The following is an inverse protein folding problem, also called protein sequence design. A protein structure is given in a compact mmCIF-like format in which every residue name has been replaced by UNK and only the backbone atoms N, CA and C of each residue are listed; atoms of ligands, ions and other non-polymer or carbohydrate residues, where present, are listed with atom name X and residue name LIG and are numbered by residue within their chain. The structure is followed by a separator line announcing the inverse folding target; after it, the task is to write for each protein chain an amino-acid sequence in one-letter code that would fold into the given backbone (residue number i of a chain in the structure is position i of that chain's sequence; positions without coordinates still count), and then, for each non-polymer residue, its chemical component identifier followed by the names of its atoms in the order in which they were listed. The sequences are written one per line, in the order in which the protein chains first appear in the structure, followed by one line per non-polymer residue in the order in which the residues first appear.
data_IF_956335868069
#
_entry.id   IF_956335868069
#
_cell.length_a   1.000
_cell.length_b   1.000
_cell.length_c   1.000
_cell.angle_alpha   90.00
_cell.angle_beta   90.00
_cell.angle_gamma   90.00
#
_symmetry.space_group_name_H-M   'P 1'
#
loop_
_entity.id
_entity.type
_entity.pdbx_description
1 polymer ?
#
# COMPACT_ATOMS: atom_id res chain seq x y z
N UNK A 1 -29.22 21.91 32.93
CA UNK A 1 -29.73 20.65 31.96
C UNK A 1 -27.69 20.38 31.39
N UNK A 2 -27.44 19.37 31.38
CA UNK A 2 -25.88 19.03 30.69
C UNK A 2 -26.99 18.42 29.49
N UNK A 3 -26.24 19.10 28.28
CA UNK A 3 -26.24 19.29 27.09
C UNK A 3 -25.52 17.70 26.78
N UNK A 4 -26.19 17.02 25.82
CA UNK A 4 -25.95 15.83 25.21
C UNK A 4 -24.95 16.08 23.98
N UNK A 5 -23.91 15.59 23.69
CA UNK A 5 -23.22 15.31 22.71
C UNK A 5 -22.76 13.82 21.67
N UNK A 6 -23.20 13.48 20.85
CA UNK A 6 -23.08 12.34 20.37
C UNK A 6 -21.99 12.14 19.48
N UNK A 7 -21.46 11.20 19.65
CA UNK A 7 -20.11 10.56 18.95
C UNK A 7 -20.06 9.50 18.04
N UNK A 8 -20.43 9.27 16.95
CA UNK A 8 -19.83 8.77 16.04
C UNK A 8 -18.53 8.38 15.71
N UNK A 9 -17.88 6.96 15.81
CA UNK A 9 -16.56 7.10 15.25
C UNK A 9 -16.28 5.75 14.35
N UNK A 10 -15.53 5.83 13.61
CA UNK A 10 -15.33 4.65 12.55
C UNK A 10 -13.69 4.54 12.66
N UNK A 11 -13.59 3.44 13.23
CA UNK A 11 -11.84 3.04 13.55
C UNK A 11 -12.01 1.93 12.18
N UNK A 12 -11.25 2.59 11.18
CA UNK A 12 -10.66 1.43 9.93
C UNK A 12 -9.43 1.08 10.13
N UNK A 13 -9.06 0.27 9.08
CA UNK A 13 -7.71 -0.19 9.07
C UNK A 13 -6.35 0.71 8.89
N UNK A 14 -6.78 1.87 8.28
CA UNK A 14 -5.60 3.12 8.41
C UNK A 14 -6.17 4.06 8.90
N UNK A 15 -7.48 4.67 9.11
CA UNK A 15 -7.57 5.74 9.50
C UNK A 15 -8.45 6.20 10.79
N UNK A 16 -8.42 6.82 11.76
CA UNK A 16 -10.05 7.02 12.52
C UNK A 16 -10.71 8.12 12.29
N UNK A 17 -12.06 7.61 12.03
CA UNK A 17 -12.91 9.22 11.87
C UNK A 17 -13.72 9.38 12.58
N UNK A 18 -14.22 10.57 13.09
CA UNK A 18 -15.03 10.57 14.21
C UNK A 18 -16.27 11.97 13.68
N UNK A 19 -17.20 11.56 14.19
CA UNK A 19 -18.04 12.67 14.04
C UNK A 19 -19.08 13.12 15.26
N UNK A 20 -18.92 13.93 15.83
CA UNK A 20 -19.90 14.73 16.97
C UNK A 20 -20.50 15.67 16.74
N UNK A 21 -22.26 15.53 16.99
CA UNK A 21 -22.80 15.73 16.97
C UNK A 21 -24.24 16.40 18.02
N UNK A 22 -24.46 17.65 17.97
CA UNK A 22 -25.37 18.12 19.41
C UNK A 22 -26.62 17.12 19.42
N UNK A 23 -27.77 17.79 20.10
CA UNK A 23 -29.09 17.49 20.59
C UNK A 23 -29.66 17.08 19.49
N UNK A 24 -29.82 18.15 18.49
CA UNK A 24 -30.40 18.76 17.40
C UNK A 24 -29.84 17.47 16.49
N UNK A 25 -28.70 16.75 16.79
CA UNK A 25 -28.27 16.03 15.29
C UNK A 25 -27.64 17.09 14.65
N UNK A 26 -26.84 18.44 14.52
CA UNK A 26 -26.20 18.82 13.62
C UNK A 26 -25.02 19.10 14.08
N UNK A 27 -24.06 18.36 13.25
CA UNK A 27 -22.35 18.38 12.92
C UNK A 27 -22.00 19.44 13.70
N UNK A 28 -21.47 19.06 15.30
CA UNK A 28 -20.29 20.56 15.58
C UNK A 28 -18.71 20.23 15.44
N UNK A 29 -18.41 19.01 15.23
CA UNK A 29 -17.13 18.51 15.01
C UNK A 29 -16.73 17.57 14.56
N UNK A 30 -15.77 17.03 13.63
CA UNK A 30 -15.12 15.99 12.78
C UNK A 30 -13.74 16.06 12.85
N UNK A 31 -13.35 14.50 12.53
CA UNK A 31 -11.80 14.63 12.58
C UNK A 31 -11.73 13.45 11.61
N UNK A 32 -10.64 13.71 11.08
CA UNK A 32 -9.96 12.37 10.03
C UNK A 32 -8.72 12.03 9.97
N UNK A 33 -8.44 11.04 10.64
CA UNK A 33 -6.89 10.81 11.30
C UNK A 33 -5.73 9.89 10.73
N UNK A 34 -5.24 9.84 10.21
CA UNK A 34 -4.35 8.25 10.25
C UNK A 34 -3.38 7.76 11.55
N UNK A 35 -3.75 6.30 11.40
CA UNK A 35 -3.48 6.19 12.60
C UNK A 35 -2.12 4.98 12.73
N UNK A 36 -1.61 4.77 11.40
CA UNK A 36 -0.11 4.18 10.72
C UNK A 36 0.23 2.89 11.81
N UNK A 37 -0.56 1.88 12.18
CA UNK A 37 -0.80 0.92 13.13
C UNK A 37 -0.95 1.38 14.40
N UNK A 38 -0.96 2.47 14.79
CA UNK A 38 -0.97 2.97 16.27
C UNK A 38 -2.68 3.24 16.70
N UNK A 39 -3.61 2.70 16.18
CA UNK A 39 -5.34 2.42 16.35
C UNK A 39 -5.42 2.75 17.76
N UNK A 40 -4.82 2.26 18.46
CA UNK A 40 -5.50 2.43 20.23
C UNK A 40 -4.88 4.00 20.38
N UNK A 41 -3.68 4.28 20.56
CA UNK A 41 -2.98 5.40 20.82
C UNK A 41 -4.01 6.66 20.25
N UNK A 42 -3.96 6.39 18.85
CA UNK A 42 -4.89 7.50 18.12
C UNK A 42 -6.07 7.84 18.77
N UNK A 43 -6.89 7.05 19.01
CA UNK A 43 -8.54 6.76 19.47
C UNK A 43 -8.34 7.91 20.78
N UNK A 44 -7.36 6.93 21.55
CA UNK A 44 -7.46 7.36 23.63
C UNK A 44 -7.13 9.44 23.10
N UNK A 45 -6.15 9.42 22.15
CA UNK A 45 -5.87 10.96 21.77
C UNK A 45 -7.23 11.93 21.41
N UNK A 46 -7.79 11.44 20.68
CA UNK A 46 -8.98 12.42 19.81
C UNK A 46 -10.32 11.91 21.05
N UNK A 47 -10.41 10.99 22.18
CA UNK A 47 -11.18 10.63 22.69
C UNK A 47 -10.56 11.73 24.14
N UNK A 48 -9.78 11.55 24.37
CA UNK A 48 -9.02 12.70 25.47
C UNK A 48 -9.23 14.78 24.75
N UNK A 49 -8.85 14.56 23.80
CA UNK A 49 -9.59 15.93 23.22
C UNK A 49 -10.97 16.49 23.34
N UNK A 50 -11.52 15.15 22.96
CA UNK A 50 -13.24 15.84 23.22
C UNK A 50 -14.20 16.10 24.58
N UNK A 51 -12.64 15.01 25.68
CA UNK A 51 -13.14 15.58 26.74
C UNK A 51 -13.18 16.67 27.43
N UNK A 52 -11.96 17.07 27.10
CA UNK A 52 -11.74 18.64 27.89
C UNK A 52 -12.26 19.59 26.61
N UNK A 53 -12.82 19.66 25.35
CA UNK A 53 -13.53 20.14 24.61
C UNK A 53 -15.08 20.44 24.79
N UNK A 54 -15.58 19.37 25.23
CA UNK A 54 -16.81 19.64 26.12
C UNK A 54 -16.93 18.89 27.05
N UNK A 55 -16.23 19.26 28.54
CA UNK A 55 -16.02 19.05 29.84
C UNK A 55 -17.29 19.22 30.18
N UNK A 56 -18.12 19.87 29.87
CA UNK A 56 -19.13 20.34 30.50
C UNK A 56 -20.85 19.41 30.09
N UNK A 57 -20.40 18.35 29.22
CA UNK A 57 -21.94 17.79 28.90
C UNK A 57 -21.06 16.10 28.96
N UNK A 58 -22.89 15.62 28.51
CA UNK A 58 -22.12 14.05 29.01
C UNK A 58 -22.40 13.76 27.52
N UNK A 59 -21.61 12.65 27.27
CA UNK A 59 -21.68 11.80 25.91
C UNK A 59 -22.67 10.56 25.63
N UNK A 60 -22.91 10.17 24.27
CA UNK A 60 -23.25 8.98 24.19
C UNK A 60 -21.80 8.81 22.29
N UNK A 61 -21.72 7.37 23.03
CA UNK A 61 -21.00 6.98 21.91
C UNK A 61 -21.27 5.46 21.33
N UNK A 62 -21.00 5.44 19.89
CA UNK A 62 -20.92 4.31 19.14
C UNK A 62 -20.19 4.17 17.85
N UNK A 63 -19.23 2.83 18.00
CA UNK A 63 -18.04 2.54 17.23
C UNK A 63 -18.38 1.28 15.82
N UNK A 64 -17.75 2.05 14.99
CA UNK A 64 -17.70 0.81 14.03
C UNK A 64 -16.48 1.30 13.02
N UNK A 65 -16.33 0.17 11.80
CA UNK A 65 -14.97 0.05 11.63
C UNK A 65 -14.56 -1.29 11.58
N UNK A 66 -13.62 -1.75 10.87
CA UNK A 66 -12.94 -3.27 10.85
C UNK A 66 -11.81 -3.12 12.46
N UNK A 67 -11.25 -1.94 12.80
CA UNK A 67 -10.61 -2.02 13.59
C UNK A 67 -10.93 -1.85 15.27
N UNK A 68 -12.29 -1.40 15.19
CA UNK A 68 -13.36 -1.24 16.27
C UNK A 68 -14.11 -1.74 17.53
N UNK A 69 -13.96 -2.86 16.62
CA UNK A 69 -14.45 -4.10 18.30
C UNK A 69 -13.84 -4.35 19.16
N UNK A 70 -12.47 -4.26 19.02
CA UNK A 70 -11.64 -4.69 20.03
C UNK A 70 -11.92 -2.92 20.90
N UNK A 71 -11.54 -1.75 20.70
CA UNK A 71 -11.88 -0.75 21.04
C UNK A 71 -13.59 -0.69 21.33
N UNK A 72 -14.55 -0.94 20.93
CA UNK A 72 -15.65 -0.55 22.01
C UNK A 72 -15.81 -2.00 22.68
N UNK A 73 -15.10 -2.64 22.69
CA UNK A 73 -15.32 -3.69 24.48
C UNK A 73 -14.56 -3.06 25.31
N UNK A 74 -13.18 -2.47 24.89
CA UNK A 74 -12.70 -2.51 26.19
C UNK A 74 -13.30 -0.25 26.85
N UNK A 75 -13.45 -0.15 25.66
CA UNK A 75 -14.34 1.39 26.34
C UNK A 75 -16.10 0.86 26.73
N UNK A 76 -16.08 -0.13 26.59
CA UNK A 76 -17.98 -0.65 26.94
C UNK A 76 -18.59 -0.04 26.06
N UNK A 77 -18.33 0.34 24.95
CA UNK A 77 -19.78 1.35 24.07
C UNK A 77 -20.19 0.23 23.21
N UNK A 78 -21.16 0.54 22.50
CA UNK A 78 -21.81 -0.07 21.20
C UNK A 78 -20.63 -0.64 20.08
N UNK A 79 -20.94 -1.53 19.88
CA UNK A 79 -20.40 -1.35 17.88
C UNK A 79 -21.22 -1.60 16.88
N UNK A 80 -21.56 -0.78 16.20
CA UNK A 80 -22.00 -1.21 15.02
C UNK A 80 -21.83 -1.53 13.48
N UNK A 81 -22.49 -2.66 13.50
CA UNK A 81 -21.60 -2.72 11.81
C UNK A 81 -22.00 -2.24 10.85
N UNK A 82 -20.79 -1.63 9.94
CA UNK A 82 -20.57 -1.01 9.12
C UNK A 82 -21.64 -0.60 8.06
N UNK A 83 -22.33 -1.54 7.60
CA UNK A 83 -23.63 -1.76 6.56
C UNK A 83 -24.44 -1.07 7.36
N UNK A 84 -25.07 -1.10 8.36
CA UNK A 84 -26.14 -0.47 9.40
C UNK A 84 -25.56 0.64 9.71
N UNK A 85 -24.47 1.32 10.27
CA UNK A 85 -23.78 2.63 10.07
C UNK A 85 -24.35 3.22 8.75
N UNK A 86 -23.81 2.60 7.65
CA UNK A 86 -23.89 3.24 6.27
C UNK A 86 -25.45 3.55 5.68
N UNK A 87 -26.09 2.12 6.18
CA UNK A 87 -27.13 2.42 6.15
C UNK A 87 -28.12 3.80 6.45
N UNK A 88 -27.87 3.94 7.39
CA UNK A 88 -28.52 4.92 8.51
C UNK A 88 -27.83 6.71 7.64
N UNK A 89 -26.95 6.31 7.50
CA UNK A 89 -26.26 7.58 6.81
C UNK A 89 -26.73 7.94 5.55
N UNK A 90 -26.99 6.95 4.98
CA UNK A 90 -27.85 7.00 3.31
C UNK A 90 -29.30 7.40 3.38
N UNK A 91 -29.86 6.93 4.34
CA UNK A 91 -31.14 7.00 4.42
C UNK A 91 -31.52 8.74 5.18
N UNK A 92 -30.56 9.09 5.33
CA UNK A 92 -30.54 10.55 6.35
C UNK A 92 -30.17 11.79 5.29
N UNK A 93 -29.42 11.11 4.87
CA UNK A 93 -28.48 12.10 4.01
C UNK A 93 -28.51 11.92 2.65
N UNK A 94 -28.45 11.01 2.21
CA UNK A 94 -28.94 10.36 0.39
C UNK A 94 -29.49 9.47 -0.03
N UNK A 95 -30.93 9.97 0.68
CA UNK A 95 -31.82 8.79 0.77
C UNK A 95 -32.43 8.35 -1.10
N UNK A 96 -31.99 8.82 -2.23
CA UNK A 96 -32.44 8.18 -3.72
C UNK A 96 -31.41 7.59 -3.91
N UNK A 97 -29.81 7.44 -2.86
CA UNK A 97 -28.68 6.10 -3.19
C UNK A 97 -29.48 4.86 -3.63
N UNK A 98 -29.33 4.28 -4.75
CA UNK A 98 -29.46 2.85 -4.97
C UNK A 98 -28.34 2.15 -4.74
N UNK A 99 -26.90 2.55 -5.32
CA UNK A 99 -25.82 1.52 -4.56
C UNK A 99 -24.97 2.56 -4.29
N UNK A 100 -24.02 2.14 -3.32
CA UNK A 100 -23.48 2.68 -2.56
C UNK A 100 -21.56 2.30 -3.04
N UNK A 101 -20.59 2.64 -3.74
CA UNK A 101 -19.17 1.90 -3.76
C UNK A 101 -18.71 2.91 -2.40
N UNK A 102 -18.27 1.59 -1.91
CA UNK A 102 -17.30 2.47 -0.87
C UNK A 102 -15.56 1.69 -0.81
N UNK A 103 -14.71 2.77 -0.73
CA UNK A 103 -13.16 1.99 -1.12
C UNK A 103 -12.37 2.85 0.33
N UNK A 104 -11.77 2.14 1.06
CA UNK A 104 -11.43 2.61 2.48
C UNK A 104 -10.24 2.44 2.52
N UNK A 105 -9.27 1.96 3.43
CA UNK A 105 -7.64 1.48 3.68
C UNK A 105 -7.45 0.28 2.93
N UNK A 106 -8.18 -0.69 3.25
CA UNK A 106 -7.89 -2.17 2.79
C UNK A 106 -9.16 -2.50 2.63
N UNK A 107 -10.30 -2.33 2.82
CA UNK A 107 -11.43 -2.72 2.35
C UNK A 107 -12.32 -1.91 1.18
N UNK A 108 -12.79 -3.11 0.21
CA UNK A 108 -13.73 -2.68 -0.65
C UNK A 108 -15.46 -3.10 -0.48
N UNK A 109 -16.24 -1.78 -0.90
CA UNK A 109 -17.74 -2.62 -0.43
C UNK A 109 -18.70 -1.93 -1.78
N UNK A 110 -19.56 -2.79 -1.67
CA UNK A 110 -20.87 -2.33 -2.86
C UNK A 110 -21.77 -2.52 -2.03
N UNK A 111 -22.34 -1.89 -1.85
CA UNK A 111 -23.85 -1.80 -1.04
C UNK A 111 -24.87 -1.23 -1.90
N UNK A 112 -25.83 -2.54 -2.13
CA UNK A 112 -27.39 -2.11 -2.78
C UNK A 112 -28.41 -1.88 -2.31
N UNK A 113 -28.64 -0.86 -1.95
CA UNK A 113 -30.07 -0.45 -1.57
C UNK A 113 -31.73 -0.72 -2.31
N UNK A 114 -32.57 -1.97 -1.60
CA UNK A 114 -33.58 -1.79 -1.98
C UNK A 114 -34.86 -2.44 -1.12
N UNK A 115 -35.48 -3.47 -1.42
CA UNK A 115 -36.08 -3.93 -0.39
C UNK A 115 -35.49 -4.45 0.73
N UNK A 116 -34.67 -5.32 0.57
CA UNK A 116 -33.21 -5.40 1.55
C UNK A 116 -31.84 -5.06 1.43
N UNK A 117 -31.17 -4.45 2.20
CA UNK A 117 -29.47 -4.04 1.98
C UNK A 117 -29.11 -5.52 1.72
N UNK A 118 -27.71 -5.66 0.62
CA UNK A 118 -27.30 -6.41 0.46
C UNK A 118 -25.51 -5.89 0.35
N UNK A 119 -24.76 -6.45 1.21
CA UNK A 119 -23.51 -5.60 1.22
C UNK A 119 -22.74 -7.13 0.52
N UNK A 120 -21.49 -6.74 -0.46
CA UNK A 120 -20.27 -6.97 -0.82
C UNK A 120 -18.99 -6.61 -0.39
N UNK A 121 -18.23 -6.85 -0.18
CA UNK A 121 -16.86 -6.73 0.28
C UNK A 121 -15.92 -7.63 -0.68
N UNK A 122 -14.70 -7.25 -0.40
CA UNK A 122 -13.54 -7.75 -0.48
C UNK A 122 -13.11 -8.77 0.85
N UNK A 123 -12.45 -9.78 0.31
CA UNK A 123 -12.29 -11.04 0.87
C UNK A 123 -10.50 -10.37 1.79
N UNK A 124 -10.04 -11.19 1.77
CA UNK A 124 -8.15 -11.14 2.46
C UNK A 124 -7.38 -9.95 1.48
N UNK A 125 -7.90 -9.53 0.84
CA UNK A 125 -6.63 -9.12 -0.55
C UNK A 125 -7.67 -7.50 -0.66
N UNK A 126 -6.33 -6.62 -0.12
CA UNK A 126 -6.25 -5.18 -0.80
C UNK A 126 -6.44 -4.63 -2.20
N UNK A 127 -6.16 -5.37 -2.16
CA UNK A 127 -6.16 -4.83 -4.21
C UNK A 127 -7.65 -4.20 -4.33
N UNK A 128 -6.99 -2.81 -4.91
CA UNK A 128 -8.42 -2.31 -5.18
C UNK A 128 -8.80 -1.22 -4.01
N UNK A 129 -7.99 -1.37 -3.11
CA UNK A 129 -8.26 -0.12 -2.00
C UNK A 129 -6.68 0.93 -1.87
N UNK A 130 -7.17 1.55 -0.51
CA UNK A 130 -6.30 2.51 -0.41
C UNK A 130 -4.64 2.11 -0.13
N UNK A 131 -4.72 1.02 0.56
CA UNK A 131 -3.42 0.41 0.59
C UNK A 131 -3.07 0.38 -0.53
N UNK A 132 -3.29 -0.11 -1.62
CA UNK A 132 -3.09 -1.23 -3.48
C UNK A 132 -2.47 0.61 -3.58
N UNK A 133 -3.28 1.78 -3.60
CA UNK A 133 -2.64 3.24 -4.23
C UNK A 133 -1.69 3.68 -3.82
N UNK A 134 -1.57 2.95 -2.43
CA UNK A 134 -0.17 3.66 -1.75
C UNK A 134 1.13 3.42 -2.12
N UNK A 135 0.71 1.89 -2.32
CA UNK A 135 1.60 0.69 -3.27
C UNK A 135 2.19 0.94 -4.56
N UNK A 136 1.53 1.21 -5.54
CA UNK A 136 2.08 1.56 -6.54
C UNK A 136 1.95 3.18 -7.04
N UNK A 137 1.52 4.34 -6.12
CA UNK A 137 2.33 5.49 -5.94
C UNK A 137 3.73 5.69 -5.68
N UNK A 138 4.04 5.09 -4.78
CA UNK A 138 5.44 4.40 -4.54
C UNK A 138 6.53 4.08 -5.65
N UNK A 139 5.98 2.73 -6.17
CA UNK A 139 6.19 2.34 -7.68
C UNK A 139 6.91 3.73 -8.42
N UNK A 140 5.94 4.67 -8.79
CA UNK A 140 5.93 5.76 -9.66
C UNK A 140 7.05 7.31 -8.70
N UNK A 141 7.16 6.69 -7.32
CA UNK A 141 8.13 7.52 -6.82
C UNK A 141 7.05 9.31 -6.34
N UNK A 142 5.67 8.79 -5.88
CA UNK A 142 4.93 9.96 -5.42
C UNK A 142 3.73 9.25 -4.60
N UNK A 143 2.93 9.85 -4.22
CA UNK A 143 1.88 9.57 -2.94
C UNK A 143 0.59 9.36 -3.68
N UNK A 144 -0.56 9.12 -3.13
CA UNK A 144 -1.53 8.59 -3.91
C UNK A 144 -2.01 10.42 -4.62
N UNK A 145 -1.81 11.49 -3.81
CA UNK A 145 -2.35 12.86 -4.58
C UNK A 145 -1.83 12.88 -5.61
N UNK A 146 -0.05 12.39 -5.73
CA UNK A 146 0.48 12.96 -6.44
C UNK A 146 0.19 11.67 -7.78
N UNK A 147 -0.50 10.42 -7.86
CA UNK A 147 -0.64 9.73 -8.45
C UNK A 147 -2.18 10.11 -9.33
N UNK A 148 -3.10 10.88 -8.65
CA UNK A 148 -4.30 11.32 -9.30
C UNK A 148 -3.97 12.40 -9.92
N UNK A 149 -3.16 13.55 -9.81
CA UNK A 149 -2.34 14.59 -10.73
C UNK A 149 -1.99 13.88 -12.03
N UNK A 150 -1.04 12.60 -11.65
CA UNK A 150 -0.07 12.10 -13.13
C UNK A 150 -1.23 11.72 -13.93
N UNK A 151 -2.85 11.44 -13.32
CA UNK A 151 -3.52 10.67 -14.28
C UNK A 151 -4.21 11.43 -14.83
N UNK A 152 -4.12 12.84 -14.87
CA UNK A 152 -4.46 13.77 -15.57
C UNK A 152 -4.25 14.15 -16.95
N UNK A 153 -3.35 13.85 -17.01
CA UNK A 153 -2.29 13.83 -18.25
C UNK A 153 -1.92 13.02 -19.05
N UNK A 154 -2.91 11.68 -18.92
CA UNK A 154 -2.80 10.18 -19.73
C UNK A 154 -3.24 10.52 -21.39
N UNK A 155 -2.71 9.50 -21.63
CA UNK A 155 -2.98 9.52 -23.37
C UNK A 155 -3.10 7.88 -23.79
N UNK A 156 -3.20 7.19 -23.03
CA UNK A 156 -3.29 5.36 -22.95
C UNK A 156 -3.80 5.09 -22.47
N UNK A 157 -4.40 4.09 -21.71
CA UNK A 157 -4.80 3.51 -20.72
C UNK A 157 -3.89 1.58 -20.79
N UNK A 158 -2.94 1.49 -19.99
CA UNK A 158 -2.41 -0.09 -20.20
C UNK A 158 -3.15 -1.30 -19.36
N UNK A 159 -3.52 -2.20 -19.92
CA UNK A 159 -3.98 -3.77 -19.32
C UNK A 159 -3.08 -3.84 -17.86
N UNK A 160 -3.74 -3.57 -17.17
CA UNK A 160 -3.10 -3.93 -15.63
C UNK A 160 -3.83 -4.91 -15.13
N UNK A 161 -3.31 -6.36 -14.67
CA UNK A 161 -4.56 -6.90 -13.80
C UNK A 161 -4.81 -6.72 -12.51
N UNK A 162 -6.53 -6.67 -12.12
CA UNK A 162 -7.17 -5.84 -11.54
C UNK A 162 -7.29 -7.41 -10.47
N UNK A 163 -6.80 -8.58 -9.93
CA UNK A 163 -7.27 -9.18 -9.15
C UNK A 163 -6.24 -9.32 -7.88
N UNK A 164 -5.16 -9.18 -8.17
CA UNK A 164 -3.95 -9.08 -6.99
C UNK A 164 -2.89 -7.81 -7.38
N UNK A 165 -2.41 -6.88 -5.90
CA UNK A 165 -1.46 -5.81 -6.00
C UNK A 165 -0.16 -6.35 -6.51
N UNK A 166 0.23 -7.79 -6.56
CA UNK A 166 1.22 -8.33 -6.85
C UNK A 166 1.46 -8.17 -8.49
N UNK A 167 0.25 -8.80 -8.89
CA UNK A 167 0.33 -9.26 -10.18
C UNK A 167 0.07 -7.61 -11.06
N UNK A 168 -0.68 -7.10 -10.26
CA UNK A 168 -0.26 -5.48 -11.00
C UNK A 168 0.93 -4.74 -10.65
N UNK A 169 1.76 -4.51 -9.87
CA UNK A 169 2.94 -4.83 -9.60
C UNK A 169 3.82 -5.32 -10.64
N UNK A 170 3.45 -6.48 -11.06
CA UNK A 170 4.82 -6.84 -11.86
C UNK A 170 4.01 -6.44 -13.45
N UNK A 171 2.73 -6.27 -13.96
CA UNK A 171 2.29 -5.43 -15.02
C UNK A 171 3.09 -4.49 -14.65
N UNK A 172 2.60 -3.17 -13.72
CA UNK A 172 3.26 -1.91 -14.07
C UNK A 172 5.42 -2.03 -14.18
N UNK A 173 5.86 -2.64 -13.48
CA UNK A 173 7.09 -2.70 -13.43
C UNK A 173 7.48 -2.91 -15.05
N UNK A 174 7.54 -3.45 -15.88
CA UNK A 174 8.01 -3.31 -17.13
C UNK A 174 7.37 -2.61 -17.76
N UNK A 175 6.25 -1.89 -17.44
CA UNK A 175 5.67 -0.25 -18.15
C UNK A 175 6.87 0.61 -18.21
N UNK A 176 7.11 0.46 -16.46
CA UNK A 176 8.20 1.86 -15.71
C UNK A 176 9.65 1.39 -17.34
N UNK A 177 9.59 0.08 -16.93
CA UNK A 177 11.49 -0.09 -17.47
C UNK A 177 11.55 0.34 -19.13
N UNK A 178 10.57 -0.07 -19.80
CA UNK A 178 10.49 0.26 -21.24
C UNK A 178 10.07 1.60 -21.67
N UNK A 179 9.84 2.43 -20.36
CA UNK A 179 10.24 3.97 -20.25
C UNK A 179 8.40 4.66 -20.94
N UNK A 180 7.51 3.78 -20.41
CA UNK A 180 5.77 3.99 -20.94
C UNK A 180 5.74 5.72 -19.91
N UNK A 181 4.92 6.43 -20.13
CA UNK A 181 4.20 8.13 -19.59
C UNK A 181 4.31 7.37 -18.29
N UNK A 182 4.45 7.92 -16.87
CA UNK A 182 3.84 8.38 -15.33
C UNK A 182 2.62 8.35 -16.03
N UNK A 183 2.13 8.97 -16.54
CA UNK A 183 0.67 9.69 -16.57
C UNK A 183 -0.14 8.16 -16.97
N UNK A 184 0.35 7.63 -17.70
CA UNK A 184 -0.68 6.59 -18.66
C UNK A 184 -0.50 5.49 -17.72
N UNK A 185 0.47 5.11 -17.14
CA UNK A 185 0.56 4.11 -15.82
C UNK A 185 -0.56 4.41 -14.80
N UNK A 186 -0.05 5.61 -14.34
CA UNK A 186 -1.05 6.07 -13.36
C UNK A 186 -2.39 5.87 -14.04
N UNK A 187 -3.19 6.39 -14.70
CA UNK A 187 -4.14 6.12 -14.73
C UNK A 187 -4.89 4.60 -15.32
N UNK A 188 -3.50 3.91 -15.24
CA UNK A 188 -3.98 2.40 -15.62
C UNK A 188 -4.10 1.69 -14.51
N UNK A 189 -3.41 2.14 -13.11
CA UNK A 189 -3.62 1.19 -11.90
C UNK A 189 -4.93 1.89 -11.63
N UNK A 190 -5.65 3.06 -11.93
CA UNK A 190 -6.79 3.70 -11.26
C UNK A 190 -7.74 2.52 -12.08
N UNK A 191 -7.43 2.61 -13.17
CA UNK A 191 -8.34 1.67 -13.99
C UNK A 191 -8.50 0.40 -13.54
N UNK A 192 -7.43 -0.39 -13.33
CA UNK A 192 -7.43 -1.66 -12.59
C UNK A 192 -8.14 -1.39 -10.95
N UNK A 193 -7.93 -0.65 -10.18
CA UNK A 193 -8.79 -0.57 -8.94
C UNK A 193 -10.77 -0.56 -9.44
N UNK A 194 -11.08 0.23 -10.61
CA UNK A 194 -12.11 0.28 -10.98
C UNK A 194 -12.76 -0.99 -11.44
N UNK A 195 -11.87 -1.95 -12.16
CA UNK A 195 -12.09 -3.03 -12.59
C UNK A 195 -12.42 -4.17 -11.78
N UNK A 196 -11.37 -4.33 -10.71
CA UNK A 196 -10.98 -4.84 -9.38
C UNK A 196 -12.77 -4.48 -8.24
N UNK A 197 -13.01 -3.51 -8.61
CA UNK A 197 -14.16 -3.43 -7.89
C UNK A 197 -15.23 -3.65 -8.47
N UNK A 198 -15.77 -3.56 -9.77
CA UNK A 198 -16.86 -3.88 -10.64
C UNK A 198 -16.64 -5.26 -10.80
N UNK A 199 -15.50 -6.15 -11.16
CA UNK A 199 -15.50 -7.29 -11.54
C UNK A 199 -15.57 -8.45 -10.31
N UNK A 200 -14.52 -7.70 -9.50
CA UNK A 200 -14.64 -8.71 -8.53
C UNK A 200 -15.42 -8.86 -7.09
N UNK A 201 -16.27 -7.25 -6.68
CA UNK A 201 -17.37 -7.25 -6.34
C UNK A 201 -18.87 -7.36 -6.52
N UNK A 202 -19.14 -6.79 -7.57
CA UNK A 202 -20.39 -7.13 -7.77
C UNK A 202 -20.59 -8.23 -9.09
N UNK A 203 -19.66 -9.25 -9.48
CA UNK A 203 -19.45 -10.52 -9.52
C UNK A 203 -20.98 -10.59 -10.68
N UNK A 204 -20.90 -9.93 -11.88
CA UNK A 204 -22.12 -9.83 -12.39
C UNK A 204 -23.58 -9.14 -12.02
N UNK A 205 -24.41 -8.33 -10.75
CA UNK A 205 -25.05 -7.80 -10.66
C UNK A 205 -24.44 -6.99 -11.08
N UNK A 206 -25.82 -6.07 -11.72
CA UNK A 206 -25.26 -4.99 -12.75
C UNK A 206 -25.89 -3.34 -11.23
N UNK A 207 -24.56 -2.85 -11.27
CA UNK A 207 -24.58 -1.30 -10.41
C UNK A 207 -25.46 -0.43 -11.45
N UNK A 208 -26.83 -0.08 -11.14
CA UNK A 208 -27.67 0.70 -12.14
C UNK A 208 -28.33 1.51 -11.07
N UNK A 209 -28.98 3.00 -11.41
CA UNK A 209 -29.66 4.09 -11.11
C UNK A 209 -28.66 4.88 -10.00
N UNK A 210 -28.85 5.54 -9.30
CA UNK A 210 -28.07 6.70 -8.72
C UNK A 210 -26.84 5.77 -7.62
N UNK A 211 -25.85 5.97 -8.19
CA UNK A 211 -24.18 5.41 -7.42
C UNK A 211 -23.79 6.56 -6.38
N UNK A 212 -23.66 5.98 -5.13
CA UNK A 212 -23.42 7.28 -4.34
C UNK A 212 -21.81 6.66 -4.35
N UNK A 213 -20.79 7.46 -4.30
CA UNK A 213 -19.24 7.08 -4.12
C UNK A 213 -18.53 7.26 -2.45
N UNK A 214 -18.42 7.27 -1.80
CA UNK A 214 -17.77 6.49 -0.44
C UNK A 214 -16.05 6.18 0.14
N UNK A 215 -15.76 6.79 1.58
CA UNK A 215 -14.45 6.55 1.61
C UNK A 215 -13.41 7.37 1.33
N UNK A 216 -12.60 7.30 1.52
CA UNK A 216 -10.89 8.14 1.45
C UNK A 216 -10.70 8.20 0.11
N UNK A 217 -10.37 7.21 -0.80
CA UNK A 217 -9.94 7.22 -1.89
C UNK A 217 -11.03 7.68 -3.00
N UNK A 218 -12.05 7.19 -2.89
CA UNK A 218 -13.25 8.31 -3.41
C UNK A 218 -13.46 9.51 -3.30
N UNK A 219 -13.30 10.13 -2.11
CA UNK A 219 -13.76 11.25 -1.41
C UNK A 219 -12.50 12.51 -2.15
N UNK A 220 -10.91 11.74 -2.05
CA UNK A 220 -9.65 12.57 -2.31
C UNK A 220 -9.37 12.40 -3.70
N UNK A 221 -9.45 11.62 -4.69
CA UNK A 221 -9.15 10.85 -5.79
C UNK A 221 -10.16 11.26 -6.80
N UNK A 222 -10.55 12.40 -7.52
CA UNK A 222 -11.46 12.63 -8.52
C UNK A 222 -10.73 12.18 -9.82
N UNK A 223 -9.94 11.41 -10.35
CA UNK A 223 -9.26 11.08 -11.51
C UNK A 223 -10.00 9.48 -11.47
N UNK A 224 -9.75 9.10 -10.30
CA UNK A 224 -10.61 7.54 -9.53
C UNK A 224 -11.86 7.56 -9.90
N UNK A 225 -12.74 8.68 -9.74
CA UNK A 225 -14.10 8.58 -9.76
C UNK A 225 -14.62 8.53 -11.06
N UNK A 226 -13.91 10.06 -11.66
CA UNK A 226 -13.98 9.57 -13.05
C UNK A 226 -14.16 8.39 -13.48
N UNK A 227 -13.05 7.58 -13.59
CA UNK A 227 -12.28 6.27 -13.82
C UNK A 227 -13.88 5.24 -13.93
N UNK A 228 -14.32 5.28 -12.33
CA UNK A 228 -16.01 4.46 -11.95
C UNK A 228 -16.89 4.80 -12.85
N UNK A 229 -17.51 6.53 -13.19
CA UNK A 229 -18.27 7.26 -13.60
C UNK A 229 -18.18 6.62 -15.06
N UNK A 230 -16.93 6.59 -16.00
CA UNK A 230 -16.82 6.63 -17.46
C UNK A 230 -17.21 4.59 -17.61
N UNK A 231 -16.44 3.94 -16.51
CA UNK A 231 -16.64 2.81 -16.86
C UNK A 231 -18.34 2.06 -16.39
N UNK A 232 -18.79 2.42 -15.58
CA UNK A 232 -20.20 2.43 -15.51
C UNK A 232 -21.27 3.09 -16.30
N UNK A 233 -20.75 4.21 -17.04
CA UNK A 233 -21.80 4.41 -18.07
C UNK A 233 -22.79 5.46 -17.10
N UNK A 234 -22.51 6.26 -15.99
CA UNK A 234 -23.29 7.20 -15.28
C UNK A 234 -23.42 8.10 -15.98
N UNK A 235 -24.92 9.11 -15.51
CA UNK A 235 -24.78 10.24 -15.95
C UNK A 235 -24.76 11.03 -14.68
N UNK A 236 -24.59 12.69 -14.81
CA UNK A 236 -24.19 13.33 -13.96
C UNK A 236 -25.19 13.09 -12.87
N UNK A 237 -26.44 13.32 -12.82
CA UNK A 237 -27.52 12.82 -12.24
C UNK A 237 -27.66 11.67 -11.00
N UNK A 238 -26.92 10.51 -11.56
CA UNK A 238 -26.90 9.46 -11.35
C UNK A 238 -25.77 9.01 -10.51
N UNK A 239 -24.94 10.05 -10.55
CA UNK A 239 -23.69 10.19 -9.52
C UNK A 239 -23.51 10.84 -8.69
N UNK A 240 -23.62 10.94 -7.33
CA UNK A 240 -23.69 11.31 -5.89
C UNK A 240 -22.63 10.98 -5.64
N UNK A 241 -21.94 12.34 -4.86
CA UNK A 241 -20.47 12.82 -4.24
C UNK A 241 -20.68 13.71 -3.31
N UNK A 242 -21.33 12.92 -1.95
CA UNK A 242 -21.81 13.67 -0.67
C UNK A 242 -20.77 14.35 -0.43
N UNK A 243 -20.91 15.79 0.21
CA UNK A 243 -20.06 16.67 0.72
C UNK A 243 -19.32 15.92 2.04
N UNK A 244 -18.19 15.87 2.27
CA UNK A 244 -17.66 14.45 3.76
C UNK A 244 -17.87 13.18 3.44
N UNK A 245 -18.07 12.88 2.02
CA UNK A 245 -18.15 11.24 2.05
C UNK A 245 -17.24 10.06 2.91
N UNK A 246 -16.39 10.95 3.35
CA UNK A 246 -15.36 9.69 3.81
C UNK A 246 -15.86 9.92 5.34
N UNK A 247 -16.69 10.77 5.74
CA UNK A 247 -16.95 10.50 7.42
C UNK A 247 -18.59 9.94 7.14
N UNK A 248 -19.18 9.46 6.09
CA UNK A 248 -20.86 9.31 6.23
C UNK A 248 -20.76 8.09 6.83
N UNK A 249 -19.87 6.58 7.31
CA UNK A 249 -20.34 5.61 8.07
C UNK A 249 -19.76 6.23 9.37
N UNK A 250 -19.23 7.15 9.98
CA UNK A 250 -19.13 7.54 11.28
C UNK A 250 -20.02 8.31 11.19
N UNK A 251 -20.74 9.22 10.59
CA UNK A 251 -22.40 9.92 10.83
C UNK A 251 -23.28 8.72 10.98
N UNK A 252 -23.06 7.86 10.55
CA UNK A 252 -24.27 6.93 10.68
C UNK A 252 -23.90 6.15 12.04
N UNK A 253 -22.79 5.85 12.64
CA UNK A 253 -22.35 5.34 13.74
C UNK A 253 -23.08 6.36 14.95
N UNK A 254 -22.40 7.83 14.42
CA UNK A 254 -22.93 8.95 15.22
C UNK A 254 -24.69 8.92 15.69
N UNK A 255 -25.25 8.66 14.53
CA UNK A 255 -27.00 8.24 14.40
C UNK A 255 -27.52 7.20 15.44
N UNK A 256 -26.74 6.41 15.78
CA UNK A 256 -27.24 4.97 16.37
C UNK A 256 -26.57 5.32 18.11
N UNK A 257 -25.55 6.14 17.58
CA UNK A 257 -25.43 6.86 19.03
C UNK A 257 -26.42 6.68 20.09
N UNK A 258 -27.33 7.80 19.23
CA UNK A 258 -28.64 8.66 19.95
C UNK A 258 -29.22 8.46 20.89
N UNK A 259 -29.44 6.78 20.39
CA UNK A 259 -30.42 5.99 21.18
C UNK A 259 -29.89 5.70 22.41
N UNK A 260 -28.36 5.96 22.85
CA UNK A 260 -27.56 5.00 23.47
C UNK A 260 -27.74 6.23 24.94
N UNK A 261 -27.63 5.27 26.28
CA UNK A 261 -27.28 6.10 27.49
C UNK A 261 -26.06 6.72 27.59
N UNK A 262 -26.37 7.73 27.98
CA UNK A 262 -25.49 9.00 28.37
C UNK A 262 -24.19 8.89 29.33
N UNK A 263 -23.13 9.26 29.25
CA UNK A 263 -21.58 8.96 30.10
C UNK A 263 -21.29 9.84 30.47
N UNK A 264 -21.28 10.28 31.74
CA UNK A 264 -20.38 11.72 32.17
C UNK A 264 -18.99 11.58 31.76
N UNK A 265 -18.24 12.76 31.72
CA UNK A 265 -16.76 13.15 31.63
C UNK A 265 -15.79 11.90 32.47
N UNK A 266 -16.41 11.95 33.95
CA UNK A 266 -15.32 11.18 34.31
C UNK A 266 -15.40 9.60 34.10
N UNK A 267 -16.55 9.45 34.09
CA UNK A 267 -16.94 7.78 33.08
C UNK A 267 -16.17 6.99 31.84
N UNK A 268 -15.87 8.44 31.24
CA UNK A 268 -15.15 8.33 29.82
C UNK A 268 -14.17 8.49 29.83
N UNK A 269 -13.39 9.27 30.89
CA UNK A 269 -11.88 9.60 30.95
C UNK A 269 -11.16 8.21 32.08
N UNK A 270 -12.25 7.57 32.76
CA UNK A 270 -11.90 5.89 32.96
C UNK A 270 -11.97 4.94 32.29
N UNK A 271 -12.82 5.44 31.31
CA UNK A 271 -12.54 4.10 30.52
C UNK A 271 -11.74 4.31 29.07
N UNK A 272 -11.04 5.63 28.46
CA UNK A 272 -10.10 6.06 28.02
C UNK A 272 -9.07 5.04 28.76
N UNK A 273 -8.40 5.47 29.90
CA UNK A 273 -7.64 4.66 30.78
C UNK A 273 -7.22 3.64 30.90
N UNK A 274 -8.61 2.80 30.62
CA UNK A 274 -8.70 1.21 30.62
C UNK A 274 -8.27 0.64 29.09
N UNK A 275 -8.64 1.94 28.27
CA UNK A 275 -8.46 0.91 26.71
C UNK A 275 -6.76 1.99 26.80
N UNK A 276 -6.06 2.62 27.49
CA UNK A 276 -4.70 3.20 27.17
C UNK A 276 -3.90 1.90 27.44
N UNK A 277 -4.41 1.18 28.82
CA UNK A 277 -3.81 0.17 29.91
C UNK A 277 -3.59 -1.29 29.41
N UNK A 278 -4.97 -1.28 28.43
CA UNK A 278 -5.31 -2.34 27.59
C UNK A 278 -4.20 -3.42 26.80
N UNK A 279 -3.88 -4.58 27.07
CA UNK A 279 -3.17 -5.31 25.97
C UNK A 279 -3.73 -6.18 25.37
N UNK A 280 -4.06 -6.16 24.01
CA UNK A 280 -4.91 -7.33 22.94
C UNK A 280 -3.88 -8.48 22.69
N UNK A 281 -4.14 -9.31 23.68
CA UNK A 281 -3.32 -10.61 24.33
C UNK A 281 -3.66 -11.67 22.68
N UNK A 282 -4.57 -11.58 21.75
CA UNK A 282 -5.01 -12.41 20.99
C UNK A 282 -4.04 -12.91 19.87
N UNK A 283 -2.87 -12.33 19.70
CA UNK A 283 -1.30 -13.12 19.15
C UNK A 283 -0.44 -13.51 20.22
N UNK A 284 -0.33 -14.78 20.00
CA UNK A 284 1.02 -15.29 20.22
C UNK A 284 1.88 -14.92 19.38
N UNK A 285 3.19 -14.33 20.13
CA UNK A 285 4.72 -13.69 19.43
C UNK A 285 5.51 -15.40 18.77
N UNK A 286 5.79 -15.27 17.71
CA UNK A 286 6.89 -16.14 17.87
C UNK A 286 8.08 -15.89 18.37
N UNK A 287 9.11 -17.00 18.58
CA UNK A 287 9.98 -17.01 19.88
C UNK A 287 11.03 -15.76 18.65
N UNK A 288 11.86 -15.04 19.49
CA UNK A 288 12.76 -13.52 18.50
C UNK A 288 13.33 -14.73 18.34
N UNK A 289 14.16 -14.55 16.74
CA UNK A 289 15.29 -15.68 16.14
C UNK A 289 16.41 -15.62 16.78
N UNK A 290 16.79 -14.59 17.64
CA UNK A 290 17.53 -14.66 18.11
C UNK A 290 17.24 -14.19 19.87
N UNK A 291 17.85 -15.52 20.87
CA UNK A 291 17.37 -14.95 22.05
C UNK A 291 18.32 -13.74 22.85
N UNK A 292 19.52 -13.86 22.57
CA UNK A 292 21.09 -13.52 22.74
C UNK A 292 21.73 -13.02 21.72
N UNK A 293 22.87 -12.19 21.94
CA UNK A 293 23.77 -11.36 21.50
C UNK A 293 24.83 -12.73 21.10
N UNK A 294 25.07 -13.30 22.24
CA UNK A 294 25.65 -14.81 21.01
C UNK A 294 25.16 -15.00 20.17
N UNK A 295 24.04 -15.56 20.62
CA UNK A 295 23.22 -16.12 19.37
C UNK A 295 22.93 -15.71 18.11
N UNK A 296 23.61 -13.97 18.01
CA UNK A 296 23.08 -13.35 16.48
C UNK A 296 25.22 -13.03 16.19
N UNK A 297 26.03 -13.06 16.93
CA UNK A 297 27.23 -12.93 16.90
C UNK A 297 27.95 -14.30 16.22
N UNK A 298 27.43 -15.33 16.71
CA UNK A 298 27.76 -16.75 16.19
C UNK A 298 26.83 -16.97 14.81
N UNK A 299 25.78 -16.25 14.46
CA UNK A 299 25.48 -16.11 13.21
C UNK A 299 26.11 -15.41 12.22
N UNK A 300 26.43 -14.38 12.45
CA UNK A 300 27.14 -13.56 11.88
C UNK A 300 28.69 -14.59 11.57
N UNK A 301 29.23 -14.96 12.54
CA UNK A 301 30.78 -15.22 12.46
C UNK A 301 30.24 -16.51 11.48
N UNK A 302 29.65 -17.30 11.58
CA UNK A 302 29.40 -18.10 10.32
C UNK A 302 29.39 -17.79 9.24
N UNK A 303 28.34 -17.01 8.95
CA UNK A 303 28.54 -16.36 7.77
C UNK A 303 29.52 -15.55 7.16
N UNK A 304 30.37 -15.38 7.76
CA UNK A 304 31.57 -14.10 7.54
C UNK A 304 32.65 -15.55 6.55
N UNK A 305 32.52 -17.10 7.27
CA UNK A 305 33.28 -17.47 6.53
C UNK A 305 33.11 -18.13 4.89
N UNK A 306 31.51 -17.21 4.35
CA UNK A 306 31.53 -17.52 3.44
C UNK A 306 31.52 -16.32 2.05
N UNK A 307 32.80 -15.68 2.29
CA UNK A 307 32.86 -14.09 1.91
C UNK A 307 33.37 -14.26 0.40
N UNK A 308 32.77 -13.94 -0.74
CA UNK A 308 33.68 -13.77 -2.17
C UNK A 308 35.12 -13.06 -1.98
N UNK A 309 36.29 -13.88 -2.32
CA UNK A 309 37.16 -12.89 -2.92
C UNK A 309 37.38 -11.83 -3.54
N UNK A 310 38.03 -10.51 -2.66
CA UNK A 310 38.19 -9.60 -3.33
C UNK A 310 39.20 -8.77 -3.40
N UNK A 311 39.50 -7.89 -4.34
CA UNK A 311 40.87 -7.08 -4.69
C UNK A 311 40.71 -5.99 -5.13
N UNK A 312 41.39 -4.66 -4.63
CA UNK A 312 41.18 -3.58 -5.15
C UNK A 312 41.63 -3.23 -6.54
N UNK A 313 40.24 -2.33 -7.33
CA UNK A 313 40.25 -1.98 -8.45
C UNK A 313 41.45 -0.96 -8.86
N UNK A 314 41.59 -0.25 -7.65
CA UNK A 314 42.88 0.69 -8.53
C UNK A 314 44.13 0.43 -8.09
N UNK A 315 44.29 -1.07 -8.35
CA UNK A 315 45.36 -1.88 -7.85
C UNK A 315 45.54 -2.65 -9.10
N UNK A 316 44.07 -3.09 -10.04
CA UNK A 316 44.06 -4.02 -11.17
C UNK A 316 45.02 -3.05 -12.33
N UNK A 317 45.50 -4.31 -12.72
CA UNK A 317 46.36 -3.70 -14.56
C UNK A 317 45.68 -5.12 -15.06
N UNK A 318 45.29 -5.02 -16.00
CA UNK A 318 44.68 -5.54 -17.69
C UNK A 318 43.61 -5.85 -17.74
N UNK A 319 42.96 -7.24 -18.06
CA UNK A 319 41.61 -7.45 -18.55
C UNK A 319 40.68 -7.50 -17.46
N UNK A 320 39.45 -6.73 -17.79
CA UNK A 320 38.36 -7.13 -16.47
C UNK A 320 37.23 -7.43 -17.05
N UNK A 321 36.03 -7.11 -16.73
CA UNK A 321 34.92 -7.80 -17.52
C UNK A 321 33.80 -7.04 -15.92
N UNK A 322 32.83 -6.74 -16.62
CA UNK A 322 31.34 -5.89 -16.29
C UNK A 322 30.01 -6.92 -16.14
N UNK A 323 29.31 -6.89 -15.44
CA UNK A 323 28.31 -7.51 -14.96
C UNK A 323 27.48 -6.34 -14.36
N UNK A 324 26.27 -6.21 -15.33
CA UNK A 324 24.97 -5.71 -15.08
C UNK A 324 23.58 -6.34 -15.02
N UNK A 325 23.12 -6.79 -13.44
CA UNK A 325 21.93 -6.61 -13.20
C UNK A 325 20.93 -5.83 -13.32
N UNK A 326 20.19 -5.30 -14.32
CA UNK A 326 19.14 -4.23 -14.47
C UNK A 326 18.15 -4.90 -13.60
N UNK A 327 17.98 -5.38 -12.69
CA UNK A 327 16.67 -5.19 -11.66
C UNK A 327 15.35 -4.87 -11.84
N UNK A 328 14.24 -5.30 -11.30
CA UNK A 328 13.00 -4.40 -11.32
C UNK A 328 12.94 -3.28 -10.32
N UNK A 329 13.28 -3.10 -9.49
CA UNK A 329 13.46 -1.98 -8.37
C UNK A 329 15.02 -1.49 -7.85
N UNK A 330 15.82 -2.08 -7.83
CA UNK A 330 17.38 -2.27 -7.93
C UNK A 330 18.09 -2.81 -9.04
N UNK A 331 19.22 -1.40 -9.38
CA UNK A 331 20.30 -1.98 -10.45
C UNK A 331 21.45 -2.14 -9.46
N UNK A 332 22.27 -3.58 -10.28
CA UNK A 332 23.83 -3.94 -9.72
C UNK A 332 24.51 -3.66 -10.69
N UNK A 333 25.90 -3.97 -10.37
CA UNK A 333 26.69 -3.77 -10.95
C UNK A 333 28.46 -3.93 -10.28
N UNK A 334 28.58 -5.47 -11.30
CA UNK A 334 30.00 -5.18 -10.73
C UNK A 334 31.27 -5.53 -11.19
N UNK A 335 32.76 -5.39 -11.22
CA UNK A 335 33.51 -5.99 -12.07
C UNK A 335 34.85 -6.83 -11.47
N UNK A 336 35.27 -7.92 -12.25
CA UNK A 336 35.65 -8.95 -11.99
C UNK A 336 37.01 -9.42 -12.48
N UNK A 337 37.74 -9.80 -12.33
CA UNK A 337 39.08 -9.81 -13.34
C UNK A 337 38.54 -11.57 -13.90
N UNK A 338 39.98 -11.96 -14.63
CA UNK A 338 40.06 -13.49 -14.81
C UNK A 338 39.41 -14.07 -14.49
N UNK A 339 40.06 -14.54 -13.42
CA UNK A 339 39.79 -15.61 -12.28
C UNK A 339 38.53 -15.72 -11.44
N UNK A 340 37.83 -14.38 -11.64
CA UNK A 340 36.34 -13.85 -11.20
C UNK A 340 36.58 -13.38 -9.97
N UNK A 341 37.66 -12.82 -9.68
CA UNK A 341 37.91 -12.02 -8.31
C UNK A 341 36.99 -10.90 -8.59
N UNK A 342 36.60 -10.18 -7.52
CA UNK A 342 35.41 -8.81 -7.33
C UNK A 342 36.60 -7.68 -7.20
N UNK A 343 35.97 -7.28 -8.16
CA UNK A 343 37.36 -5.75 -8.06
C UNK A 343 36.55 -4.68 -7.86
N UNK A 344 34.98 -4.39 -7.84
CA UNK A 344 33.97 -3.32 -7.45
C UNK A 344 32.77 -4.11 -7.70
N UNK A 345 31.97 -3.43 -6.67
CA UNK A 345 30.41 -3.37 -6.58
C UNK A 345 29.97 -2.11 -6.32
N UNK A 346 28.72 -2.47 -6.95
CA UNK A 346 28.03 -1.40 -6.94
C UNK A 346 26.28 -1.77 -6.65
N UNK A 347 25.52 -1.09 -5.78
CA UNK A 347 24.14 -1.38 -5.50
C UNK A 347 23.42 -0.47 -5.27
N UNK A 348 21.97 -0.10 -5.98
CA UNK A 348 21.14 1.45 -5.89
C UNK A 348 19.99 0.73 -6.06
N UNK A 349 19.13 1.25 -5.67
CA UNK A 349 17.38 1.84 -5.80
C UNK A 349 17.47 2.19 -7.41
N UNK A 350 16.59 1.50 -8.02
CA UNK A 350 16.44 2.83 -9.62
C UNK A 350 15.65 3.36 -9.87
N UNK A 351 14.28 3.23 -8.49
CA UNK A 351 13.26 4.53 -8.72
C UNK A 351 12.42 4.37 -10.11
N UNK A 352 12.22 2.86 -10.71
CA UNK A 352 11.55 2.86 -11.80
C UNK A 352 12.53 3.69 -13.08
N UNK A 353 13.97 3.85 -12.86
CA UNK A 353 14.25 4.22 -14.09
C UNK A 353 15.99 3.48 -13.91
N UNK A 354 15.92 2.26 -14.44
CA UNK A 354 17.39 1.82 -14.85
C UNK A 354 18.25 1.56 -15.41
N UNK A 355 17.96 2.48 -16.47
CA UNK A 355 19.34 2.96 -17.17
C UNK A 355 20.06 4.34 -16.51
N UNK A 356 18.98 5.05 -16.32
CA UNK A 356 20.16 6.45 -15.67
C UNK A 356 20.98 5.89 -14.37
N UNK A 357 20.16 4.83 -13.64
CA UNK A 357 20.76 4.77 -12.33
C UNK A 357 22.25 4.12 -13.12
N UNK A 358 22.02 2.93 -13.63
CA UNK A 358 23.22 2.05 -14.57
C UNK A 358 24.27 3.53 -15.50
N UNK A 359 23.98 4.25 -16.00
CA UNK A 359 24.88 5.24 -16.24
C UNK A 359 25.59 6.03 -14.93
N UNK A 360 24.68 5.87 -14.19
CA UNK A 360 25.15 7.03 -12.67
C UNK A 360 26.53 5.80 -12.22
N UNK A 361 25.84 4.69 -12.14
CA UNK A 361 26.85 3.72 -11.33
C UNK A 361 28.16 3.42 -12.63
N UNK A 362 28.07 3.25 -13.68
CA UNK A 362 28.94 3.43 -14.90
C UNK A 362 30.10 4.76 -14.77
N UNK A 363 29.55 5.79 -14.41
CA UNK A 363 30.15 7.01 -14.29
C UNK A 363 31.16 6.96 -13.02
N UNK A 364 30.46 6.50 -11.75
CA UNK A 364 31.26 6.18 -10.70
C UNK A 364 32.23 4.87 -11.17
N UNK A 365 32.18 3.99 -11.75
CA UNK A 365 33.14 3.31 -11.85
C UNK A 365 34.58 3.75 -12.40
N UNK A 366 34.08 4.19 -14.01
CA UNK A 366 34.95 5.33 -14.57
C UNK A 366 35.72 6.01 -14.07
N UNK A 367 35.31 6.68 -13.10
CA UNK A 367 36.26 7.57 -11.81
C UNK A 367 37.22 7.16 -10.96
N UNK A 368 36.66 5.84 -11.14
CA UNK A 368 37.87 5.28 -9.99
C UNK A 368 39.01 4.25 -10.67
N UNK A 369 38.32 3.69 -11.81
CA UNK A 369 39.27 2.46 -12.69
C UNK A 369 40.61 3.48 -13.32
N UNK A 370 41.62 2.38 -12.86
CA UNK A 370 43.19 3.00 -13.29
C UNK A 370 42.89 2.85 -14.90
N UNK A 371 43.71 3.66 -15.48
CA UNK A 371 44.18 3.58 -16.91
C UNK A 371 44.73 2.28 -17.56
N UNK A 372 45.19 1.57 -16.73
CA UNK A 372 45.94 0.05 -17.02
C UNK A 372 45.20 -1.01 -16.99
N UNK A 373 43.48 -1.09 -16.07
CA UNK A 373 42.37 -1.75 -16.10
C UNK A 373 41.75 -1.42 -17.69
N UNK A 374 41.14 -2.61 -18.25
CA UNK A 374 40.86 -2.68 -19.29
C UNK A 374 39.63 -3.17 -19.63
N UNK A 375 38.24 -2.76 -19.44
CA UNK A 375 37.07 -3.70 -19.58
C UNK A 375 37.11 -4.25 -21.24
N UNK A 376 37.19 -5.69 -20.97
CA UNK A 376 37.07 -6.83 -22.69
C UNK A 376 35.98 -7.30 -22.50
N UNK A 377 35.16 -7.28 -21.97
CA UNK A 377 33.53 -7.60 -21.99
C UNK A 377 32.80 -7.44 -21.00
N UNK A 378 31.48 -7.04 -21.19
CA UNK A 378 30.29 -6.59 -20.36
C UNK A 378 29.14 -7.43 -20.75
N UNK A 379 28.45 -7.58 -19.83
CA UNK A 379 27.37 -8.78 -19.99
C UNK A 379 25.91 -8.12 -18.67
N UNK A 380 24.70 -8.12 -19.42
CA UNK A 380 23.76 -7.83 -18.41
C UNK A 380 22.89 -8.93 -18.63
N UNK A 381 21.73 -8.47 -17.64
CA UNK A 381 20.84 -9.79 -17.12
C UNK A 381 19.65 -8.73 -16.35
N UNK A 382 18.74 -9.13 -16.31
CA UNK A 382 17.24 -9.04 -15.51
C UNK A 382 16.58 -8.07 -16.28
N UNK A 383 15.38 -7.46 -15.70
CA UNK A 383 14.30 -6.89 -16.45
C UNK A 383 14.44 -6.17 -17.04
N UNK A 384 15.57 -5.44 -17.05
CA UNK A 384 15.60 -4.12 -18.01
C UNK A 384 16.82 -4.48 -19.14
N UNK A 385 17.27 -5.53 -19.16
CA UNK A 385 18.35 -6.17 -19.82
C UNK A 385 18.71 -5.60 -21.62
N UNK A 386 17.50 -5.66 -22.14
CA UNK A 386 17.56 -5.28 -23.79
C UNK A 386 17.75 -3.79 -23.45
N UNK A 387 16.55 -3.24 -22.90
CA UNK A 387 16.80 -1.80 -22.56
C UNK A 387 18.45 -0.78 -22.63
N UNK A 388 18.89 -1.82 -21.42
CA UNK A 388 20.47 -1.76 -21.07
C UNK A 388 21.71 -2.03 -22.13
N UNK A 389 21.50 -3.48 -22.80
CA UNK A 389 21.85 -3.49 -24.13
C UNK A 389 21.53 -3.10 -25.15
N UNK A 390 20.92 -2.42 -25.31
CA UNK A 390 20.34 -1.38 -26.73
C UNK A 390 21.02 -0.13 -26.52
N UNK A 391 20.93 0.40 -25.42
CA UNK A 391 21.21 1.63 -24.52
C UNK A 391 22.52 2.39 -24.76
N UNK A 392 23.39 0.54 -24.22
CA UNK A 392 25.10 1.05 -24.14
C UNK A 392 25.49 0.13 -24.70
N UNK A 393 25.38 -0.79 -25.62
CA UNK A 393 25.74 -1.03 -26.64
C UNK A 393 26.37 -2.89 -25.84
N UNK A 394 26.00 -2.97 -24.95
CA UNK A 394 26.27 -4.26 -23.87
C UNK A 394 26.99 -5.60 -24.50
N UNK A 395 27.71 -6.53 -24.72
CA UNK A 395 28.29 -7.31 -25.52
C UNK A 395 27.36 -8.76 -25.44
N UNK A 396 27.04 -8.75 -24.07
CA UNK A 396 26.52 -10.05 -23.67
C UNK A 396 25.01 -9.95 -22.94
N UNK A 397 23.68 -10.50 -23.54
CA UNK A 397 23.12 -10.31 -22.32
C UNK A 397 22.45 -11.96 -22.14
N UNK A 398 22.49 -11.96 -20.92
CA UNK A 398 21.91 -13.24 -20.36
C UNK A 398 21.07 -13.35 -19.46
N UNK A 399 19.73 -14.49 -19.43
CA UNK A 399 18.39 -15.25 -19.06
C UNK A 399 19.32 -14.81 -17.16
N UNK A 400 17.85 -14.40 -16.93
CA UNK A 400 18.71 -14.15 -15.04
C UNK A 400 18.77 -15.52 -14.39
N UNK A 401 17.82 -16.53 -15.12
CA UNK A 401 18.46 -18.19 -14.32
C UNK A 401 19.79 -18.67 -14.40
N UNK A 402 20.07 -18.54 -16.10
CA UNK A 402 21.31 -18.98 -16.26
C UNK A 402 22.24 -17.99 -15.55
N UNK A 403 22.21 -16.82 -15.67
CA UNK A 403 23.35 -15.75 -15.02
C UNK A 403 23.69 -16.54 -13.25
N UNK A 404 22.10 -16.50 -12.73
CA UNK A 404 22.15 -17.23 -11.20
C UNK A 404 23.01 -18.44 -10.77
N UNK A 405 22.74 -19.40 -12.03
CA UNK A 405 23.41 -20.59 -12.07
C UNK A 405 25.37 -20.74 -11.66
N UNK A 406 25.31 -19.85 -13.29
CA UNK A 406 26.84 -19.85 -13.64
C UNK A 406 27.41 -18.97 -12.38
N UNK A 407 26.89 -18.03 -12.04
CA UNK A 407 27.48 -17.44 -10.78
C UNK A 407 27.66 -18.80 -9.17
N UNK A 408 26.50 -18.78 -8.84
CA UNK A 408 26.01 -20.33 -7.95
C UNK A 408 27.13 -21.24 -8.12
N UNK A 409 27.05 -21.79 -9.09
CA UNK A 409 28.48 -23.39 -9.41
C UNK A 409 29.62 -22.72 -9.61
N UNK A 410 30.63 -21.60 -9.42
CA UNK A 410 31.55 -20.72 -9.78
C UNK A 410 31.86 -20.89 -7.91
N UNK A 411 30.83 -20.66 -7.17
CA UNK A 411 31.20 -20.68 -5.56
C UNK A 411 30.66 -21.80 -5.18
N UNK A 412 30.11 -22.18 -5.13
CA UNK A 412 29.95 -23.97 -4.54
C UNK A 412 29.33 -24.73 -6.34
N UNK A 413 30.65 -25.53 -6.48
CA UNK A 413 30.09 -26.28 -7.49
C UNK A 413 29.59 -27.49 -7.10
N UNK A 414 29.12 -27.74 -5.85
CA UNK A 414 27.99 -28.73 -5.33
C UNK A 414 26.68 -28.32 -5.22
N UNK A 415 26.22 -27.32 -5.52
CA UNK A 415 25.47 -26.56 -5.47
C UNK A 415 24.02 -27.60 -6.40
N UNK A 416 23.17 -27.79 -5.76
CA UNK A 416 21.66 -28.21 -6.20
C UNK A 416 20.50 -27.94 -6.34
N UNK A 417 20.51 -26.78 -5.64
CA UNK A 417 19.25 -26.05 -5.68
C UNK A 417 19.78 -24.18 -5.14
N UNK A 418 18.71 -23.64 -5.67
CA UNK A 418 19.07 -21.99 -5.73
C UNK A 418 17.55 -21.30 -5.40
N UNK A 419 17.72 -20.61 -4.39
CA UNK A 419 16.28 -20.51 -3.88
C UNK A 419 17.03 -18.64 -4.18
N UNK A 420 16.70 -17.98 -5.02
CA UNK A 420 16.59 -16.35 -5.19
C UNK A 420 14.91 -15.99 -4.73
N UNK A 421 15.39 -14.53 -3.48
CA UNK A 421 14.05 -13.76 -3.29
C UNK A 421 14.70 -12.68 -3.73
N UNK A 422 13.89 -12.13 -4.69
CA UNK A 422 13.98 -10.71 -5.52
C UNK A 422 12.88 -9.38 -5.01
N UNK A 423 13.23 -8.31 -5.57
CA UNK A 423 12.39 -7.31 -5.10
C UNK A 423 11.08 -7.69 -5.52
N UNK A 424 10.99 -8.46 -6.85
CA UNK A 424 9.20 -8.45 -7.04
C UNK A 424 8.95 -9.85 -7.30
N UNK A 425 9.88 -10.86 -7.56
CA UNK A 425 9.54 -12.36 -7.97
C UNK A 425 10.61 -12.94 -6.69
N UNK A 426 10.07 -14.24 -6.61
CA UNK A 426 10.94 -15.14 -6.39
C UNK A 426 11.23 -16.57 -7.16
N UNK A 427 12.58 -17.58 -7.42
CA UNK A 427 12.75 -18.28 -7.95
C UNK A 427 12.94 -19.51 -7.20
N UNK A 428 12.70 -20.86 -7.18
CA UNK A 428 13.29 -21.98 -6.91
C UNK A 428 13.99 -22.64 -8.02
N UNK A 429 15.94 -22.44 -8.45
CA UNK A 429 15.80 -23.19 -9.53
C UNK A 429 16.91 -24.93 -8.40
N UNK A 430 16.19 -25.46 -9.25
CA UNK A 430 16.85 -27.17 -9.18
C UNK A 430 17.34 -27.87 -9.59
N UNK A 431 18.76 -27.99 -9.78
CA UNK A 431 19.91 -28.19 -10.92
C UNK A 431 19.79 -29.86 -10.88
#
# INVERSE_FOLDING_TARGET
MNKIVHIGMDVGSTTVKIVVMDEDLKEIYTSYERHYSDTKNTVCKVLEELVEKYKDKEFTIALTGSGAMSTAKFLDVPFIQEVVACKRSVERYIPQTNVVIELGGEDAKIIYFGRSVEQRMNGTCAGGTGAFLDQMASLLNTNTAGLNELAKGYQTIYPIASRCGVFAKTDVQPLLNEGAAKEDIAVSILQAVVNQTISGLACGRPIRGNVAFLGGPLTYLPELRKRFVETLHLTPEQTIVPEEAHLLVAKGACLEAKDESPISVEKLKSKIQVLKHSHDTTTVPLKPLFSTNVEYDEFKARHEKDKVAKKTLSEHKGDCFVGIDAGSTTSKLVVIDRDGTLLYSAYQGNGGKPLDSIIEMLKKLYSVMPKEAVIRYSGVTGYGEKLIQTALNVDLNEIETIAHYTAAKKFEPKVTSIVDIGGQDMKYIKL
#
